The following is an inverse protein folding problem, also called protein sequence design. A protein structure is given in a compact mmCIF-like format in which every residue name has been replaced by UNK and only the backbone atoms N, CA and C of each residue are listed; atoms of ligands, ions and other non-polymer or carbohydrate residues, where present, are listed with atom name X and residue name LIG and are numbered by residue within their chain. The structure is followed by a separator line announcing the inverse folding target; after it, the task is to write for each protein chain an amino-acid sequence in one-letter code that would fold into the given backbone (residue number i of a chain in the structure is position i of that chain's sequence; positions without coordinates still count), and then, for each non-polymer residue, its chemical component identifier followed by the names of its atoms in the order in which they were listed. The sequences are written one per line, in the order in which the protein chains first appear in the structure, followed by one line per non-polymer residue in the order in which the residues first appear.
data_IF_848868297250
#
_entry.id   IF_848868297250
#
_cell.length_a   1.000
_cell.length_b   1.000
_cell.length_c   1.000
_cell.angle_alpha   90.00
_cell.angle_beta   90.00
_cell.angle_gamma   90.00
#
_symmetry.space_group_name_H-M   'P 1'
#
loop_
_entity.id
_entity.type
_entity.pdbx_description
1 polymer ?
#
# COMPACT_ATOMS: atom_id res chain seq x y z
N UNK A 1 -11.36 1.08 -25.31
CA UNK A 1 -10.72 -0.19 -25.48
C UNK A 1 -10.06 -0.11 -23.27
N UNK A 2 -10.67 -0.14 -22.51
CA UNK A 2 -10.13 0.24 -21.39
C UNK A 2 -10.89 -0.41 -20.09
N UNK A 3 -12.33 -1.11 -21.01
CA UNK A 3 -13.40 -1.69 -19.86
C UNK A 3 -12.59 -2.16 -18.17
N UNK A 4 -11.91 -3.28 -18.86
CA UNK A 4 -11.25 -4.25 -17.61
C UNK A 4 -10.45 -2.92 -16.45
N UNK A 5 -9.56 -2.41 -16.79
CA UNK A 5 -8.38 -1.17 -16.25
C UNK A 5 -9.81 -0.06 -15.40
N UNK A 6 -10.61 -0.19 -15.84
CA UNK A 6 -11.86 0.77 -15.62
C UNK A 6 -13.10 0.37 -14.31
N UNK A 7 -12.89 -1.15 -14.72
CA UNK A 7 -13.82 -1.68 -13.63
C UNK A 7 -13.62 -1.88 -12.11
N UNK A 8 -14.43 -1.59 -11.36
CA UNK A 8 -14.33 -1.70 -9.84
C UNK A 8 -13.32 -3.21 -9.41
N UNK A 9 -12.18 -2.48 -8.20
CA UNK A 9 -11.58 -3.30 -7.55
C UNK A 9 -12.52 -4.82 -6.96
N UNK A 10 -11.60 -5.97 -7.43
CA UNK A 10 -12.36 -7.33 -6.42
C UNK A 10 -11.36 -7.40 -5.10
N UNK A 11 -11.94 -8.28 -4.33
CA UNK A 11 -11.36 -8.66 -2.86
C UNK A 11 -10.05 -9.19 -3.25
N UNK A 12 -10.01 -10.39 -4.31
CA UNK A 12 -9.23 -11.16 -4.72
C UNK A 12 -8.05 -10.63 -5.24
N UNK A 13 -8.41 -9.53 -5.93
CA UNK A 13 -7.51 -8.42 -6.46
C UNK A 13 -6.40 -7.16 -5.79
N UNK A 14 -7.43 -7.23 -4.56
CA UNK A 14 -6.95 -6.07 -3.79
C UNK A 14 -5.51 -7.17 -2.34
N UNK A 15 -6.22 -8.24 -2.29
CA UNK A 15 -5.85 -9.22 -1.76
C UNK A 15 -4.74 -9.95 -2.63
N UNK A 16 -4.41 -10.23 -3.60
CA UNK A 16 -3.00 -10.42 -4.26
C UNK A 16 -2.30 -9.09 -4.60
N UNK A 17 -2.71 -8.17 -4.28
CA UNK A 17 -1.72 -6.59 -4.63
C UNK A 17 -1.28 -6.35 -3.14
N UNK A 18 -1.96 -6.58 -1.91
CA UNK A 18 -1.18 -6.95 -0.91
C UNK A 18 -0.38 -7.69 -0.60
N UNK A 19 -0.15 -8.66 -0.89
CA UNK A 19 0.73 -10.02 -1.26
C UNK A 19 1.73 -9.84 -1.49
N UNK A 20 1.94 -9.25 -2.95
CA UNK A 20 2.78 -8.71 -3.77
C UNK A 20 3.96 -7.60 -3.43
N UNK A 21 3.55 -6.94 -2.18
CA UNK A 21 4.22 -5.74 -1.16
C UNK A 21 5.62 -6.56 -0.85
N UNK A 22 6.75 -6.13 -0.66
CA UNK A 22 7.59 -6.87 -0.13
C UNK A 22 7.70 -6.73 1.82
N UNK A 23 7.92 -7.56 1.72
CA UNK A 23 7.58 -8.07 3.38
C UNK A 23 8.02 -7.09 4.34
N UNK A 24 9.41 -6.84 4.15
CA UNK A 24 10.29 -6.21 5.09
C UNK A 24 10.69 -4.76 4.60
N UNK A 25 9.96 -4.49 3.46
CA UNK A 25 10.23 -2.90 3.06
C UNK A 25 10.06 -1.81 4.35
N UNK A 26 10.56 -0.60 4.13
CA UNK A 26 10.68 0.38 5.09
C UNK A 26 9.13 0.92 5.19
N UNK A 27 9.28 1.07 6.29
CA UNK A 27 8.11 1.19 7.23
C UNK A 27 7.50 2.89 6.53
N UNK A 28 6.34 3.24 6.42
CA UNK A 28 5.69 4.65 6.27
C UNK A 28 5.54 5.09 7.89
N UNK A 29 5.21 6.43 7.82
CA UNK A 29 5.17 7.16 9.01
C UNK A 29 4.29 6.57 10.15
N UNK A 30 3.58 5.34 9.69
CA UNK A 30 3.14 4.73 10.50
C UNK A 30 3.69 3.23 11.33
N UNK A 31 5.01 3.26 11.04
CA UNK A 31 6.25 2.66 11.38
C UNK A 31 5.60 1.00 11.10
N UNK A 32 4.84 0.79 10.44
CA UNK A 32 3.70 -0.59 10.06
C UNK A 32 4.54 -0.83 8.60
N UNK A 33 5.80 -2.22 8.41
CA UNK A 33 6.14 -2.78 7.67
C UNK A 33 5.12 -3.52 6.94
N UNK A 34 5.33 -3.75 5.54
CA UNK A 34 4.38 -4.36 4.68
C UNK A 34 3.85 -5.52 5.50
N UNK A 35 4.41 -6.45 6.14
CA UNK A 35 4.47 -7.80 6.22
C UNK A 35 3.13 -7.58 7.49
N UNK A 36 3.15 -6.94 8.15
CA UNK A 36 2.01 -6.02 8.91
C UNK A 36 0.53 -6.78 8.53
N UNK A 37 0.65 -5.85 7.13
CA UNK A 37 -1.01 -6.70 6.53
C UNK A 37 -0.92 -7.83 5.94
N UNK A 38 0.03 -8.60 5.83
CA UNK A 38 -0.17 -9.92 5.29
C UNK A 38 -0.18 -10.88 6.23
N UNK A 39 0.63 -11.13 7.89
CA UNK A 39 0.09 -11.11 8.91
C UNK A 39 -1.67 -11.29 9.59
N UNK A 40 -1.49 -9.95 9.44
CA UNK A 40 -3.06 -9.69 10.38
C UNK A 40 -4.19 -9.21 9.14
N UNK A 41 -3.91 -9.60 8.35
CA UNK A 41 -5.37 -9.47 6.94
C UNK A 41 -6.46 -10.17 7.42
N UNK A 42 -6.50 -10.87 8.74
CA UNK A 42 -8.00 -11.48 9.09
C UNK A 42 -8.39 -10.56 9.69
N UNK A 43 -7.71 -9.10 10.07
CA UNK A 43 -8.12 -8.33 11.13
C UNK A 43 -8.47 -6.66 10.50
N UNK A 44 -7.26 -7.04 9.77
CA UNK A 44 -7.22 -5.41 8.66
C UNK A 44 -7.97 -5.52 7.36
N UNK A 45 -8.35 -6.63 6.52
CA UNK A 45 -9.26 -6.82 5.54
C UNK A 45 -10.25 -5.68 5.09
N UNK A 46 -11.09 -5.18 6.11
CA UNK A 46 -12.37 -4.65 6.36
C UNK A 46 -12.05 -3.44 5.56
N UNK A 47 -10.93 -2.93 6.53
CA UNK A 47 -10.83 -1.62 6.02
C UNK A 47 -10.08 -1.05 5.01
N UNK A 48 -8.97 -2.33 4.32
CA UNK A 48 -8.07 -1.59 3.35
C UNK A 48 -8.88 -2.30 2.30
N UNK A 49 -10.17 -3.33 2.11
CA UNK A 49 -11.04 -3.01 1.24
C UNK A 49 -11.68 -2.12 1.21
N UNK A 50 -12.15 -1.73 1.66
CA UNK A 50 -13.31 -0.39 2.49
C UNK A 50 -12.49 0.80 1.25
N UNK A 51 -11.12 0.80 2.13
CA UNK A 51 -10.05 2.07 1.27
C UNK A 51 -10.41 2.06 -0.04
N UNK A 52 -10.12 0.91 -0.55
CA UNK A 52 -9.32 0.17 -2.21
C UNK A 52 -11.06 0.73 -2.67
N UNK A 53 -11.74 0.40 -2.68
CA UNK A 53 -13.22 0.85 -3.22
C UNK A 53 -13.23 2.26 -3.34
N UNK A 54 -12.88 2.59 -1.64
CA UNK A 54 -13.36 4.28 -1.88
C UNK A 54 -12.80 5.02 -2.73
N UNK A 55 -11.34 4.53 -2.93
CA UNK A 55 -10.55 5.32 -3.70
C UNK A 55 -11.23 5.13 -5.76
N UNK A 56 -11.57 3.78 -5.85
CA UNK A 56 -12.29 3.75 -7.03
C UNK A 56 -12.94 5.01 -6.65
N UNK A 57 -14.39 5.30 -6.26
CA UNK A 57 -15.19 5.86 -6.78
C UNK A 57 -14.72 7.51 -6.39
N UNK A 58 -13.60 7.56 -5.81
CA UNK A 58 -13.10 8.98 -5.66
C UNK A 58 -13.68 9.49 -4.32
N UNK A 59 -14.30 8.75 -3.29
CA UNK A 59 -15.26 9.08 -2.23
C UNK A 59 -13.80 9.64 -0.60
N UNK A 60 -12.68 9.40 -1.04
CA UNK A 60 -12.15 9.66 0.07
C UNK A 60 -10.39 10.35 -0.36
N UNK A 61 -10.58 11.55 0.91
CA UNK A 61 -9.07 11.98 0.47
C UNK A 61 -8.41 11.42 0.87
N UNK A 62 -7.29 10.74 0.14
CA UNK A 62 -6.23 9.86 0.59
C UNK A 62 -4.54 10.34 1.05
N UNK A 63 -4.38 11.54 1.03
CA UNK A 63 -3.43 12.46 0.88
C UNK A 63 -2.57 11.70 2.09
N UNK A 64 -3.42 11.44 3.22
CA UNK A 64 -2.51 11.01 4.57
C UNK A 64 -1.64 9.68 3.87
N UNK A 65 -2.15 8.93 3.07
CA UNK A 65 -1.63 7.45 2.35
C UNK A 65 -0.55 7.53 1.81
N UNK A 66 -0.32 8.96 0.74
CA UNK A 66 1.22 9.60 0.35
C UNK A 66 1.97 10.36 1.21
N UNK A 67 2.16 10.56 2.41
CA UNK A 67 3.18 10.82 3.25
C UNK A 67 4.26 9.56 3.65
N UNK A 68 5.18 9.79 3.66
CA UNK A 68 6.55 8.89 3.56
C UNK A 68 7.56 9.86 4.26
N UNK A 69 8.65 8.98 4.61
CA UNK A 69 10.18 9.25 5.34
C UNK A 69 11.27 9.40 3.80
N UNK A 70 11.58 10.50 3.73
CA UNK A 70 12.74 10.60 2.86
C UNK A 70 14.25 9.91 3.81
N UNK A 71 14.92 8.70 3.48
CA UNK A 71 16.37 8.67 4.04
C UNK A 71 17.43 8.67 3.22
N UNK A 72 18.48 9.40 2.81
CA UNK A 72 19.77 9.70 2.27
C UNK A 72 20.32 8.37 2.89
N UNK A 73 20.28 7.50 1.72
CA UNK A 73 21.89 6.40 1.99
C UNK A 73 22.54 6.55 1.07
N UNK A 74 23.91 7.08 1.59
CA UNK A 74 25.04 7.19 0.65
C UNK A 74 25.23 5.89 0.03
N UNK A 75 25.64 6.43 -1.08
CA UNK A 75 26.16 5.01 -1.81
C UNK A 75 27.46 4.30 -1.59
N UNK A 76 28.38 5.05 -1.34
CA UNK A 76 29.92 4.84 -1.11
C UNK A 76 30.35 5.62 0.45
N UNK A 77 31.03 4.63 0.60
CA UNK A 77 31.43 5.05 2.31
C UNK A 77 31.81 6.72 2.74
N UNK A 78 32.55 7.12 1.48
CA UNK A 78 33.40 8.28 1.66
C UNK A 78 32.99 8.44 0.14
N UNK A 79 32.12 9.56 -0.56
CA UNK A 79 32.12 10.04 -1.90
C UNK A 79 33.87 10.94 -2.12
N UNK A 80 34.58 11.09 -3.20
CA UNK A 80 35.90 11.69 -3.33
C UNK A 80 35.14 13.32 -3.27
#
# INVERSE_FOLDING_TARGET
MNANLAAPFTEDEILAASKQLGALKAPGPDSFPSIFYHRFWSAMKKEVIGTAKDLYISLSNLQDLNQTHIALIPKVAAPD
#
